data_IF_109745823856
#
_entry.id   IF_109745823856
#
_cell.length_a   1.000
_cell.length_b   1.000
_cell.length_c   1.000
_cell.angle_alpha   90.00
_cell.angle_beta   90.00
_cell.angle_gamma   90.00
#
_symmetry.space_group_name_H-M   'P 1'
#
loop_
_entity.id
_entity.type
_entity.pdbx_description
1 polymer ?
#
# COMPACT_ATOMS: atom_id res chain seq x y z
N UNK A 1 -16.58 -10.82 -1.54
CA UNK A 1 -15.46 -9.65 -1.52
C UNK A 1 -16.20 -8.15 -1.33
N UNK A 2 -15.89 -7.52 -0.72
CA UNK A 2 -16.32 -6.30 -0.67
C UNK A 2 -15.02 -4.76 -0.86
N UNK A 3 -15.18 -4.25 -1.98
CA UNK A 3 -14.21 -3.21 -2.29
C UNK A 3 -14.99 -1.69 -1.13
N UNK A 4 -14.34 -1.14 -1.30
CA UNK A 4 -14.46 0.36 -0.38
C UNK A 4 -13.65 1.39 -0.84
N UNK A 5 -14.64 2.55 -1.40
CA UNK A 5 -14.44 3.35 -1.92
C UNK A 5 -13.97 4.77 -0.34
N UNK A 6 -12.51 5.03 -1.05
CA UNK A 6 -12.48 6.27 0.50
C UNK A 6 -12.81 7.31 -0.44
N UNK A 7 -13.62 8.79 0.01
CA UNK A 7 -13.77 9.55 -0.47
C UNK A 7 -12.72 11.12 -0.17
N UNK A 8 -12.16 11.52 -1.59
CA UNK A 8 -11.75 12.65 -1.20
C UNK A 8 -9.87 12.85 -0.47
N UNK A 9 -8.89 12.92 -1.01
CA UNK A 9 -8.39 12.14 -2.39
C UNK A 9 -8.77 10.57 -2.27
N UNK A 10 -9.27 10.35 -3.54
CA UNK A 10 -9.96 8.65 -3.90
C UNK A 10 -8.77 8.03 -3.03
N UNK A 11 -8.79 6.84 -2.82
CA UNK A 11 -7.99 6.47 -2.57
C UNK A 11 -8.23 4.71 -1.44
N UNK A 12 -7.06 3.59 -1.67
CA UNK A 12 -7.24 2.63 -1.69
C UNK A 12 -6.27 1.61 -0.54
N UNK A 13 -6.37 1.08 0.36
CA UNK A 13 -4.96 0.39 0.89
C UNK A 13 -5.78 -1.03 0.41
N UNK A 14 -4.78 -2.24 -0.03
CA UNK A 14 -4.87 -3.29 -0.29
C UNK A 14 -3.77 -4.44 0.45
N UNK A 15 -3.61 -5.91 0.97
CA UNK A 15 -2.83 -6.57 0.90
C UNK A 15 -2.15 -7.39 0.29
N UNK A 16 -0.92 -7.60 -0.50
CA UNK A 16 -0.94 -8.06 -1.52
C UNK A 16 0.49 -9.25 -1.25
N UNK A 17 0.51 -10.15 -1.57
CA UNK A 17 1.53 -11.63 -1.21
C UNK A 17 2.32 -11.50 -2.15
N UNK A 18 3.36 -11.31 -1.76
CA UNK A 18 4.70 -12.05 -2.43
C UNK A 18 5.51 -13.12 -2.00
N UNK A 19 6.11 -13.59 -2.64
CA UNK A 19 7.16 -14.84 -2.19
C UNK A 19 8.20 -14.27 -1.28
N UNK A 20 8.15 -13.51 -0.94
CA UNK A 20 8.98 -13.14 -0.07
C UNK A 20 8.59 -12.72 1.39
N UNK A 21 7.04 -12.32 1.29
CA UNK A 21 6.75 -11.39 2.01
C UNK A 21 5.16 -10.74 1.92
N UNK A 22 4.82 -10.48 2.58
CA UNK A 22 3.15 -9.79 2.64
C UNK A 22 3.59 -8.21 1.98
N UNK A 23 2.68 -7.40 1.49
CA UNK A 23 2.76 -6.07 1.60
C UNK A 23 1.15 -4.71 1.45
N UNK A 24 1.48 -4.21 2.15
CA UNK A 24 0.71 -2.94 2.25
C UNK A 24 0.86 -2.42 1.66
N UNK A 25 -0.42 -2.13 0.42
CA UNK A 25 0.01 -0.76 -0.90
C UNK A 25 -1.42 -0.18 -0.58
N UNK A 26 -0.81 0.96 -0.41
CA UNK A 26 -2.00 2.34 -0.41
C UNK A 26 -1.83 3.32 -1.71
N UNK A 27 -2.96 3.17 -2.42
CA UNK A 27 -3.07 3.89 -3.75
C UNK A 27 -3.61 5.41 -3.61
N UNK A 28 -3.33 6.38 -3.69
CA UNK A 28 -4.08 7.25 -4.24
C UNK A 28 -4.23 8.09 -5.30
N UNK A 29 -5.47 8.37 -5.89
CA UNK A 29 -6.36 8.71 -7.17
C UNK A 29 -6.75 10.06 -7.12
N UNK A 30 -5.96 11.24 -6.74
CA UNK A 30 -6.97 12.52 -7.13
C UNK A 30 -5.17 13.53 -7.19
N UNK A 31 -4.98 14.30 -8.10
CA UNK A 31 -3.86 15.27 -8.11
C UNK A 31 -2.40 15.04 -7.93
N UNK A 32 -2.25 14.16 -7.38
CA UNK A 32 -0.64 13.84 -7.76
C UNK A 32 -0.57 12.06 -7.30
N UNK A 33 -0.61 11.41 -8.16
CA UNK A 33 -1.11 9.63 -7.80
C UNK A 33 0.36 9.09 -7.31
N UNK A 34 0.31 8.25 -6.28
CA UNK A 34 1.29 7.77 -5.97
C UNK A 34 0.76 6.08 -4.81
N UNK A 35 1.63 5.37 -5.27
CA UNK A 35 1.27 4.32 -4.40
C UNK A 35 2.57 3.73 -3.52
N UNK A 36 1.99 3.86 -2.34
CA UNK A 36 2.58 3.95 -1.04
C UNK A 36 2.96 2.16 -0.30
N UNK A 37 4.08 1.37 -0.44
CA UNK A 37 4.01 -0.02 0.04
C UNK A 37 5.14 0.21 1.02
N UNK A 38 4.36 -0.73 1.89
CA UNK A 38 5.36 -1.36 2.78
C UNK A 38 5.44 -2.72 3.04
N UNK A 39 6.71 -3.37 3.27
CA UNK A 39 6.96 -4.93 3.23
C UNK A 39 6.81 -5.29 4.49
N UNK A 40 5.98 -6.48 4.72
CA UNK A 40 6.23 -7.43 5.44
C UNK A 40 7.00 -8.48 5.82
N UNK A 41 8.23 -8.87 6.63
CA UNK A 41 8.95 -10.03 6.17
C UNK A 41 8.21 -11.72 5.84
N UNK A 42 7.13 -11.44 6.86
CA UNK A 42 6.13 -12.85 6.88
C UNK A 42 5.32 -12.81 5.38
N UNK A 43 5.20 -13.61 5.08
CA UNK A 43 4.03 -13.94 3.83
C UNK A 43 2.42 -14.04 4.24
N UNK A 44 1.98 -13.19 3.30
CA UNK A 44 0.47 -13.07 3.76
C UNK A 44 0.02 -14.53 4.06
N UNK A 45 -0.01 -15.58 3.76
CA UNK A 45 -0.70 -16.50 4.35
C UNK A 45 -0.15 -16.85 5.88
N UNK A 46 1.21 -16.51 6.05
CA UNK A 46 1.34 -16.34 7.53
C UNK A 46 0.55 -15.48 8.20
N UNK A 47 0.34 -14.07 7.43
CA UNK A 47 -0.11 -13.07 8.50
C UNK A 47 -1.91 -13.30 8.77
N UNK A 48 -2.51 -14.12 7.66
CA UNK A 48 -3.71 -14.28 7.56
C UNK A 48 -4.27 -15.35 8.58
N UNK A 49 -3.63 -16.53 8.88
CA UNK A 49 -3.85 -17.51 9.89
C UNK A 49 -3.10 -17.05 11.30
N UNK A 50 -2.08 -15.39 11.27
CA UNK A 50 -1.70 -15.20 12.27
C UNK A 50 -2.92 -13.95 12.70
N UNK A 51 -3.98 -13.71 12.85
CA UNK A 51 -4.57 -12.59 12.97
C UNK A 51 -4.18 -11.46 13.97
N UNK A 52 -3.81 -12.26 15.34
CA UNK A 52 -3.03 -10.68 15.98
C UNK A 52 -2.06 -10.07 15.97
N UNK A 53 -1.02 -10.63 14.58
CA UNK A 53 -0.10 -9.92 14.14
C UNK A 53 -0.36 -9.06 12.49
N UNK A 54 -1.38 -9.81 12.31
CA UNK A 54 -1.95 -8.96 11.02
C UNK A 54 -2.36 -7.86 11.50
N UNK A 55 -3.12 -7.79 12.61
CA UNK A 55 -4.17 -6.65 13.33
C UNK A 55 -3.31 -5.78 13.60
N UNK A 56 -2.15 -6.03 14.49
CA UNK A 56 -1.30 -4.95 14.94
C UNK A 56 -0.62 -4.74 13.57
N UNK A 57 -0.08 -5.02 12.52
CA UNK A 57 0.36 -4.38 11.17
C UNK A 57 -0.40 -3.79 10.27
N UNK A 58 -2.19 -3.88 10.16
CA UNK A 58 -2.93 -3.06 9.95
C UNK A 58 -3.04 -1.78 10.40
N UNK A 59 -3.01 -1.98 12.25
CA UNK A 59 -3.51 -0.24 12.85
C UNK A 59 -1.90 0.03 12.71
N UNK A 60 -0.52 -0.49 12.50
CA UNK A 60 0.72 0.75 12.19
C UNK A 60 0.21 1.06 10.90
N UNK A 61 -0.27 0.01 9.90
CA UNK A 61 -0.10 0.80 8.89
C UNK A 61 -1.17 2.36 8.86
N UNK A 62 -2.37 1.94 9.40
CA UNK A 62 -3.61 2.90 9.48
C UNK A 62 -2.49 4.16 9.90
N UNK A 63 -2.21 4.09 11.07
CA UNK A 63 -1.34 5.32 11.81
C UNK A 63 -0.33 5.77 11.02
N UNK A 64 0.75 5.14 9.75
CA UNK A 64 1.10 6.16 8.91
C UNK A 64 0.77 6.87 8.18
N UNK A 65 -1.07 6.13 7.95
CA UNK A 65 -1.85 7.02 6.86
C UNK A 65 -2.13 8.01 7.82
N UNK A 66 -2.49 8.19 8.72
CA UNK A 66 -2.81 8.96 9.46
C UNK A 66 -2.21 10.05 9.79
N UNK A 67 -0.62 9.70 9.77
CA UNK A 67 0.26 10.69 10.18
C UNK A 67 0.55 11.56 9.05
N UNK A 68 0.81 10.54 7.85
CA UNK A 68 0.60 11.25 6.52
C UNK A 68 -0.68 12.47 6.19
N UNK A 69 -1.95 12.45 6.82
CA UNK A 69 -2.44 13.12 6.52
C UNK A 69 -2.71 14.37 7.16
N UNK A 70 -1.95 14.09 8.19
CA UNK A 70 -1.88 14.83 9.63
C UNK A 70 -0.86 16.42 9.53
N UNK A 71 0.43 15.51 9.21
CA UNK A 71 1.83 16.22 9.36
C UNK A 71 2.11 16.61 7.79
N UNK A 72 1.44 15.62 6.68
CA UNK A 72 1.92 15.94 4.96
C UNK A 72 2.47 14.65 4.59
N UNK A 73 2.80 14.78 3.47
CA UNK A 73 3.63 13.54 3.19
C UNK A 73 4.99 13.99 2.84
N UNK A 74 5.39 14.92 2.76
CA UNK A 74 7.34 15.43 2.77
C UNK A 74 7.48 15.51 3.92
N UNK A 75 6.93 15.51 5.23
CA UNK A 75 7.41 15.52 6.92
C UNK A 75 7.35 13.65 6.90
N UNK A 76 6.73 13.01 6.18
CA UNK A 76 6.58 11.40 6.32
C UNK A 76 8.02 10.74 5.23
N UNK A 77 8.43 11.36 4.43
CA UNK A 77 9.35 10.92 3.59
C UNK A 77 10.67 11.45 3.83
N UNK A 78 10.95 12.57 5.07
CA UNK A 78 11.93 12.72 5.64
C UNK A 78 12.32 11.81 6.46
N UNK A 79 11.81 10.70 6.67
CA UNK A 79 12.19 9.72 7.44
C UNK A 79 12.63 8.38 7.06
N UNK A 80 13.95 7.47 7.13
CA UNK A 80 13.70 6.77 6.59
C UNK A 80 13.01 5.60 6.88
N UNK A 81 12.19 4.79 6.38
CA UNK A 81 11.48 3.59 6.84
C UNK A 81 11.97 2.46 5.55
N UNK A 82 12.24 1.46 6.87
CA UNK A 82 12.63 0.41 6.29
C UNK A 82 11.89 -0.74 5.14
N UNK A 83 12.12 -1.30 4.22
CA UNK A 83 11.06 -2.39 3.36
C UNK A 83 9.63 -0.74 2.92
N UNK A 84 10.11 0.20 3.01
CA UNK A 84 8.94 1.25 2.29
C UNK A 84 9.22 1.98 1.15
N UNK A 85 8.44 1.95 0.11
CA UNK A 85 8.53 2.25 -1.15
C UNK A 85 7.43 3.03 -1.70
N UNK A 86 7.78 4.08 -2.35
CA UNK A 86 6.76 5.30 -2.96
C UNK A 86 7.07 4.87 -4.45
N UNK A 87 6.13 4.40 -5.23
CA UNK A 87 5.99 4.42 -6.94
C UNK A 87 4.79 6.25 -6.98
N UNK A 88 5.25 7.21 -7.88
CA UNK A 88 4.86 8.28 -8.13
C UNK A 88 4.44 7.82 -9.88
N UNK A 89 3.23 7.88 -9.63
CA UNK A 89 2.71 7.62 -11.27
C UNK A 89 1.40 8.94 -11.48
N UNK A 90 0.93 8.79 -12.67
CA UNK A 90 0.23 9.82 -13.74
C UNK A 90 -1.03 8.74 -14.70
N UNK A 91 -1.89 8.97 -13.85
CA UNK A 91 -3.05 7.60 -14.61
C UNK A 91 -3.87 8.52 -16.02
N UNK A 92 -3.44 10.42 -15.90
CA UNK A 92 -3.62 11.13 -17.58
C UNK A 92 -2.64 10.90 -18.30
N UNK A 93 -1.39 10.16 -18.17
CA UNK A 93 -0.27 9.80 -19.52
C UNK A 93 -1.16 8.81 -20.01
N UNK A 94 -0.97 8.76 -21.27
CA UNK A 94 -1.90 8.10 -22.58
C UNK A 94 -0.78 5.73 -21.46
N UNK A 95 0.15 6.44 -21.25
CA UNK A 95 1.38 5.36 -20.68
C UNK A 95 1.33 5.10 -19.04
N UNK A 96 0.59 5.98 -18.70
CA UNK A 96 0.36 5.81 -16.83
C UNK A 96 0.64 5.11 -16.36
N UNK A 97 -0.87 4.22 -16.73
CA UNK A 97 -0.83 2.52 -16.16
C UNK A 97 0.27 1.90 -16.42
N UNK A 98 0.77 1.89 -18.00
CA UNK A 98 1.95 0.89 -17.79
C UNK A 98 3.19 1.03 -17.17
N UNK A 99 3.40 2.22 -17.48
CA UNK A 99 4.85 3.03 -16.13
C UNK A 99 4.31 2.50 -14.72
N UNK A 100 2.99 2.33 -13.98
CA UNK A 100 2.89 1.98 -12.94
C UNK A 100 3.13 0.78 -12.73
N UNK A 101 2.68 -0.50 -13.30
CA UNK A 101 2.63 -1.64 -13.17
C UNK A 101 4.38 -2.00 -13.73
N UNK A 102 5.02 -1.43 -14.53
CA UNK A 102 6.27 -1.45 -14.58
C UNK A 102 6.91 -1.54 -12.93
N UNK A 103 6.80 -0.11 -12.74
CA UNK A 103 7.56 0.58 -11.47
C UNK A 103 7.04 -0.89 -9.92
N UNK A 104 5.83 -1.27 -10.15
CA UNK A 104 4.86 -1.88 -8.74
C UNK A 104 5.83 -2.98 -9.55
N UNK A 105 6.47 -3.70 -10.63
CA UNK A 105 7.02 -4.81 -10.61
C UNK A 105 8.06 -4.96 -10.63
N UNK A 106 9.08 -3.85 -10.62
CA UNK A 106 10.39 -3.21 -10.37
C UNK A 106 10.25 -3.81 -8.82
N UNK A 107 9.39 -3.09 -8.12
CA UNK A 107 9.36 -2.79 -6.32
C UNK A 107 9.14 -4.42 -6.50
N UNK A 108 8.96 -5.79 -6.77
CA UNK A 108 8.56 -6.69 -6.45
C UNK A 108 9.59 -7.57 -7.35
N UNK A 109 10.49 -7.05 -8.33
CA UNK A 109 11.34 -8.22 -9.14
C UNK A 109 12.39 -7.78 -9.04
N UNK A 110 13.50 -6.99 -8.02
CA UNK A 110 14.22 -7.38 -7.39
C UNK A 110 14.29 -8.82 -6.61
N UNK A 111 12.98 -9.32 -6.44
CA UNK A 111 12.91 -10.86 -5.68
C UNK A 111 11.60 -11.45 -6.54
N UNK A 112 12.19 -12.44 -7.63
CA UNK A 112 10.95 -13.08 -8.95
C UNK A 112 10.70 -14.15 -8.26
N UNK A 113 9.41 -14.76 -8.14
CA UNK A 113 8.96 -14.59 -9.42
C UNK A 113 7.41 -15.06 -8.78
N UNK A 114 6.42 -14.57 -9.49
CA UNK A 114 4.63 -15.12 -9.45
C UNK A 114 4.12 -13.95 -7.99
N UNK A 115 3.20 -13.33 -8.54
CA UNK A 115 1.90 -13.10 -7.42
C UNK A 115 0.77 -13.48 -7.08
N UNK A 116 0.99 -15.16 -6.21
CA UNK A 116 0.02 -16.30 -6.43
C UNK A 116 -1.28 -15.21 -5.98
N UNK A 117 -1.54 -14.30 -5.10
CA UNK A 117 -2.70 -13.84 -4.41
C UNK A 117 -2.62 -12.38 -4.13
N UNK A 118 -3.97 -11.76 -4.25
CA UNK A 118 -4.11 -10.22 -4.01
C UNK A 118 -5.50 -10.59 -2.81
N UNK A 119 -5.12 -10.23 -1.18
CA UNK A 119 -6.07 -10.22 -0.68
C UNK A 119 -6.75 -9.05 -0.50
N UNK A 120 -7.47 -7.97 -0.90
CA UNK A 120 -8.21 -6.90 -0.04
C UNK A 120 -8.79 -7.08 0.99
N UNK A 121 -8.44 -5.95 2.11
CA UNK A 121 -8.84 -5.97 3.66
C UNK A 121 -9.62 -4.52 4.05
N UNK A 122 -10.61 -4.76 4.87
CA UNK A 122 -11.43 -3.53 5.30
C UNK A 122 -10.37 -3.02 5.98
N UNK A 123 -10.30 -1.57 5.73
CA UNK A 123 -9.71 -0.25 6.49
C UNK A 123 -10.86 0.05 6.83
N UNK A 124 -10.64 0.97 8.26
CA UNK A 124 -11.87 1.77 8.66
C UNK A 124 -11.21 3.10 8.79
N UNK A 125 -11.06 3.83 8.21
CA UNK A 125 -10.29 5.70 8.10
C UNK A 125 -12.16 6.07 8.99
N UNK A 126 -11.42 6.32 10.21
CA UNK A 126 -12.14 7.00 10.75
C UNK A 126 -12.34 7.90 10.19
N UNK A 127 -13.74 8.88 9.41
CA UNK A 127 -13.77 10.11 9.12
C UNK A 127 -13.06 11.08 10.34
N UNK A 128 -12.67 12.23 10.12
CA UNK A 128 -12.19 13.52 10.99
C UNK A 128 -13.68 14.08 11.38
N UNK A 129 -14.56 13.90 12.18
CA UNK A 129 -16.00 14.38 13.35
C UNK A 129 -16.27 13.86 13.93
#
# INVERSE_FOLDING_TARGET
>A
MRFRIVKSPFAFLCFLSGRTGGYFVWETLDGADATYIWRHAKPVGYLVSHKPEFKRWLTWVEGRIDFIHAAGRNEYLQEKHEGFTRVIHNYRDGDGFLKWKNEIKNCWMEQEHRVESAFCFHVRILNPK
#
